data_IF_722131681550
#
_entry.id   IF_722131681550
#
_cell.length_a   1.000
_cell.length_b   1.000
_cell.length_c   1.000
_cell.angle_alpha   90.00
_cell.angle_beta   90.00
_cell.angle_gamma   90.00
#
_symmetry.space_group_name_H-M   'P 1'
#
loop_
_entity.id
_entity.type
_entity.pdbx_description
1 polymer ?
#
# COMPACT_ATOMS: atom_id res chain seq x y z
N UNK A 1 24.27 35.84 -7.18
CA UNK A 1 24.35 34.61 -6.33
C UNK A 1 23.06 34.72 -6.02
N UNK A 2 22.44 33.59 -6.82
CA UNK A 2 21.17 32.77 -7.17
C UNK A 2 21.42 31.55 -6.52
N UNK A 3 20.25 31.50 -5.09
CA UNK A 3 20.39 30.59 -4.68
C UNK A 3 19.49 29.25 -5.95
N UNK A 4 19.69 28.50 -6.23
CA UNK A 4 19.04 27.33 -7.28
C UNK A 4 17.99 26.94 -6.07
N UNK A 5 17.12 27.22 -6.01
CA UNK A 5 16.32 26.04 -5.06
C UNK A 5 16.30 24.68 -5.27
N UNK A 6 16.75 24.23 -4.08
CA UNK A 6 16.91 22.56 -4.45
C UNK A 6 15.06 22.69 -4.18
N UNK A 7 14.51 21.91 -5.60
CA UNK A 7 13.00 21.27 -5.73
C UNK A 7 13.44 19.66 -4.81
N UNK A 8 12.96 19.91 -4.17
CA UNK A 8 12.88 19.21 -2.65
C UNK A 8 12.10 17.85 -3.74
N UNK A 9 13.37 16.91 -3.16
CA UNK A 9 13.58 15.75 -3.26
C UNK A 9 12.06 14.83 -3.09
N UNK A 10 10.72 15.33 -2.37
CA UNK A 10 10.06 14.88 -1.92
C UNK A 10 8.79 14.51 -3.09
N UNK A 11 9.29 13.50 -4.56
CA UNK A 11 8.62 13.38 -5.52
C UNK A 11 7.43 12.19 -5.64
N UNK A 12 7.59 12.02 -4.00
CA UNK A 12 6.32 10.87 -3.53
C UNK A 12 5.55 10.98 -2.78
N UNK A 13 5.58 12.77 -2.17
CA UNK A 13 4.75 13.37 -1.79
C UNK A 13 4.72 12.84 -0.10
N UNK A 14 5.86 12.70 0.20
CA UNK A 14 5.92 12.33 1.72
C UNK A 14 5.47 12.90 2.69
N UNK A 15 5.04 12.36 3.76
CA UNK A 15 4.77 13.46 5.17
C UNK A 15 4.68 12.62 6.71
N UNK A 16 5.10 13.46 7.11
CA UNK A 16 4.71 12.95 8.77
C UNK A 16 3.19 12.95 8.99
N UNK A 17 2.68 11.64 9.52
CA UNK A 17 1.22 11.89 9.86
C UNK A 17 1.53 11.38 11.88
N UNK A 18 0.00 11.66 12.43
CA UNK A 18 -0.25 10.94 13.70
C UNK A 18 -0.98 10.15 13.66
N UNK A 19 -1.30 9.13 14.39
CA UNK A 19 -2.49 8.56 13.99
C UNK A 19 -3.63 9.05 15.12
N UNK A 20 -5.03 9.47 15.03
CA UNK A 20 -5.76 10.29 15.60
C UNK A 20 -6.34 9.41 17.30
N UNK A 21 -5.74 8.43 17.16
CA UNK A 21 -6.55 7.14 18.47
C UNK A 21 -5.12 6.96 19.24
N UNK A 22 -4.06 6.54 18.76
CA UNK A 22 -3.11 6.12 20.08
C UNK A 22 -2.24 7.07 19.55
N UNK A 23 -1.51 8.33 18.68
CA UNK A 23 -0.72 9.02 18.79
C UNK A 23 0.52 9.05 18.02
N UNK A 24 0.82 7.59 17.69
CA UNK A 24 1.52 7.07 16.86
C UNK A 24 2.24 7.61 16.20
N UNK A 25 3.20 8.38 15.60
CA UNK A 25 3.79 8.97 14.35
C UNK A 25 3.92 8.23 13.37
N UNK A 26 3.73 8.41 11.98
CA UNK A 26 3.91 7.29 10.52
C UNK A 26 4.16 8.24 9.81
N UNK A 27 4.58 7.60 8.74
CA UNK A 27 4.68 8.26 7.90
C UNK A 27 3.86 7.78 6.69
N UNK A 28 3.15 8.81 5.34
CA UNK A 28 2.68 8.26 4.28
C UNK A 28 3.21 9.26 3.23
N UNK A 29 3.22 8.06 2.29
CA UNK A 29 3.92 8.69 0.72
C UNK A 29 3.17 7.98 -0.62
N UNK A 30 2.87 8.36 -1.49
CA UNK A 30 3.02 7.70 -3.02
C UNK A 30 3.01 6.68 -3.42
N UNK A 31 2.74 5.92 -3.86
CA UNK A 31 3.16 4.64 -4.52
C UNK A 31 4.35 5.11 -5.28
N UNK A 32 5.60 4.46 -5.91
CA UNK A 32 6.42 4.45 -6.69
C UNK A 32 6.07 4.34 -7.70
N UNK A 33 5.83 4.64 -8.86
CA UNK A 33 5.45 4.57 -10.06
C UNK A 33 6.78 3.14 -10.95
N UNK A 34 7.46 3.19 -10.17
CA UNK A 34 8.65 2.06 -10.72
C UNK A 34 8.77 0.90 -9.37
N UNK A 35 7.64 0.52 -8.95
CA UNK A 35 7.07 -0.88 -8.35
C UNK A 35 6.11 -1.24 -9.04
N UNK A 36 6.73 -2.61 -10.24
CA UNK A 36 5.84 -3.25 -10.97
C UNK A 36 4.96 -4.02 -9.95
N UNK A 37 3.97 -3.14 -9.13
CA UNK A 37 3.06 -4.32 -8.16
C UNK A 37 1.72 -3.35 -8.00
N UNK A 38 0.65 -4.24 -8.06
CA UNK A 38 -0.90 -3.68 -7.38
C UNK A 38 -0.48 -3.69 -5.54
N UNK A 39 -0.74 -2.55 -5.08
CA UNK A 39 -0.73 -2.83 -3.68
C UNK A 39 -2.56 -2.94 -3.58
N UNK A 40 -2.84 -3.75 -2.34
CA UNK A 40 -4.26 -3.46 -2.13
C UNK A 40 -4.05 -3.89 -0.66
N UNK A 41 -5.09 -3.21 0.34
CA UNK A 41 -5.08 -3.42 1.66
C UNK A 41 -6.39 -3.62 2.45
N UNK A 42 -5.95 -4.29 3.47
CA UNK A 42 -6.98 -4.87 4.41
C UNK A 42 -8.21 -3.83 4.91
N UNK A 43 -9.47 -3.86 5.21
CA UNK A 43 -10.58 -3.40 4.61
C UNK A 43 -10.41 -3.68 6.72
N UNK A 44 -10.21 -4.56 7.16
CA UNK A 44 -10.35 -4.66 8.66
C UNK A 44 -8.67 -4.54 9.33
N UNK A 45 -7.90 -4.46 8.79
CA UNK A 45 -6.43 -4.20 9.66
C UNK A 45 -5.23 -3.79 8.38
N UNK A 46 -4.33 -3.82 9.27
CA UNK A 46 -2.98 -3.20 8.97
C UNK A 46 -2.18 -3.77 7.58
N UNK A 47 -2.44 -4.67 7.11
CA UNK A 47 -2.14 -5.25 6.01
C UNK A 47 -2.35 -5.16 4.99
N UNK A 48 -1.37 -5.36 4.37
CA UNK A 48 -1.49 -5.13 2.70
C UNK A 48 -0.97 -6.01 1.77
N UNK A 49 -1.49 -6.09 0.72
CA UNK A 49 -1.01 -7.42 -0.28
C UNK A 49 -0.31 -6.94 -1.52
N UNK A 50 0.91 -7.40 -1.99
CA UNK A 50 1.60 -7.11 -3.33
C UNK A 50 1.99 -7.86 -4.08
N UNK A 51 0.92 -7.50 -5.14
CA UNK A 51 0.80 -8.51 -6.35
C UNK A 51 1.61 -7.72 -7.82
N UNK A 52 2.55 -8.67 -8.15
CA UNK A 52 3.53 -8.59 -8.55
C UNK A 52 2.79 -8.24 -9.95
N UNK A 53 2.98 -7.63 -11.16
CA UNK A 53 2.56 -7.49 -12.21
C UNK A 53 2.81 -8.65 -13.56
N UNK A 54 4.10 -9.61 -12.99
CA UNK A 54 4.46 -10.62 -13.12
C UNK A 54 3.84 -12.18 -12.98
N UNK A 55 3.01 -11.78 -12.07
CA UNK A 55 2.50 -13.15 -11.63
C UNK A 55 1.33 -13.75 -12.42
N UNK A 56 1.57 -14.94 -12.54
CA UNK A 56 0.85 -15.45 -13.66
C UNK A 56 -0.78 -15.47 -13.59
N UNK A 57 -1.35 -15.52 -12.18
CA UNK A 57 -2.63 -15.81 -11.93
C UNK A 57 -3.49 -14.00 -12.15
N UNK A 58 -2.41 -13.00 -12.01
CA UNK A 58 -2.63 -11.88 -11.91
C UNK A 58 -2.61 -11.21 -13.63
N UNK A 59 -1.83 -11.91 -14.52
CA UNK A 59 -1.60 -12.03 -16.01
C UNK A 59 -2.56 -12.45 -16.62
N UNK A 60 -2.98 -13.50 -16.35
CA UNK A 60 -4.33 -14.39 -16.66
C UNK A 60 -5.36 -13.65 -16.66
N UNK A 61 -5.89 -12.93 -15.21
CA UNK A 61 -6.69 -11.99 -14.87
C UNK A 61 -7.02 -10.70 -16.00
N UNK A 62 -5.93 -10.14 -16.19
CA UNK A 62 -6.07 -9.15 -17.19
C UNK A 62 -6.08 -9.38 -18.72
N UNK A 63 -5.40 -10.37 -19.05
CA UNK A 63 -5.89 -11.04 -20.26
C UNK A 63 -7.08 -11.29 -20.64
N UNK A 64 -7.55 -11.69 -19.63
CA UNK A 64 -9.33 -11.85 -19.80
C UNK A 64 -10.26 -10.64 -19.65
N UNK A 65 -9.56 -9.54 -19.34
CA UNK A 65 -10.80 -8.26 -19.59
C UNK A 65 -10.39 -7.51 -20.83
N UNK A 66 -11.83 -7.02 -21.51
CA UNK A 66 -11.64 -6.02 -22.40
C UNK A 66 -10.92 -5.13 -22.45
N UNK A 67 -10.24 -4.55 -23.47
CA UNK A 67 -9.50 -3.13 -23.45
C UNK A 67 -10.42 -2.44 -23.56
N UNK A 68 -11.08 -1.35 -22.42
CA UNK A 68 -11.68 -0.31 -22.30
C UNK A 68 -11.13 0.82 -21.65
N UNK A 69 -11.70 1.98 -21.36
CA UNK A 69 -11.51 3.65 -20.79
C UNK A 69 -11.80 3.12 -19.15
N UNK A 70 -12.32 2.00 -18.78
CA UNK A 70 -12.00 1.89 -17.23
C UNK A 70 -10.98 0.48 -17.32
N UNK A 71 -10.21 0.40 -18.08
CA UNK A 71 -9.42 -0.97 -17.56
C UNK A 71 -8.79 -1.37 -16.06
N UNK A 72 -8.22 0.08 -15.12
CA UNK A 72 -7.59 -0.07 -14.27
C UNK A 72 -8.77 -0.62 -13.10
N UNK A 73 -10.16 0.18 -13.24
CA UNK A 73 -11.17 0.05 -11.75
C UNK A 73 -11.50 -1.80 -12.27
N UNK A 74 -11.60 -2.21 -13.26
CA UNK A 74 -12.10 -3.52 -13.58
C UNK A 74 -11.43 -4.12 -13.43
N UNK A 75 -10.20 -4.39 -13.79
CA UNK A 75 -9.01 -4.63 -13.09
C UNK A 75 -8.90 -5.00 -11.82
N UNK A 76 -8.76 -4.34 -10.71
CA UNK A 76 -8.74 -4.14 -9.36
C UNK A 76 -9.86 -5.15 -9.17
N UNK A 77 -11.00 -4.81 -9.54
CA UNK A 77 -12.23 -5.50 -9.07
C UNK A 77 -12.05 -6.88 -8.86
N UNK A 78 -11.19 -6.93 -10.61
CA UNK A 78 -11.18 -8.55 -10.94
C UNK A 78 -9.74 -9.36 -9.92
N UNK A 79 -8.73 -8.30 -9.24
CA UNK A 79 -8.05 -8.83 -8.92
C UNK A 79 -8.78 -8.89 -7.25
N UNK A 80 -9.51 -8.14 -6.32
CA UNK A 80 -10.28 -7.95 -5.27
C UNK A 80 -11.04 -9.87 -5.21
N UNK A 81 -11.74 -9.78 -6.69
CA UNK A 81 -12.54 -10.92 -6.08
C UNK A 81 -12.41 -12.32 -5.81
N UNK A 82 -10.82 -13.00 -6.39
CA UNK A 82 -10.03 -13.65 -6.62
C UNK A 82 -9.05 -14.00 -5.40
N UNK A 83 -8.95 -12.85 -4.64
CA UNK A 83 -7.89 -12.79 -3.82
C UNK A 83 -8.19 -13.30 -2.20
N UNK A 84 -7.38 -14.20 -2.30
CA UNK A 84 -7.70 -14.65 -0.71
C UNK A 84 -7.46 -14.02 0.64
N UNK A 85 -8.83 -14.19 1.57
CA UNK A 85 -9.00 -12.78 2.55
C UNK A 85 -7.66 -12.74 3.48
N UNK A 86 -7.94 -11.45 4.20
CA UNK A 86 -6.56 -11.79 5.22
C UNK A 86 -7.32 -12.56 6.46
N UNK A 87 -6.13 -12.81 7.23
CA UNK A 87 -5.87 -13.58 8.19
C UNK A 87 -6.72 -13.42 9.49
N UNK A 88 -6.98 -11.95 9.37
CA UNK A 88 -7.83 -11.28 10.31
C UNK A 88 -9.17 -11.68 10.09
N UNK A 89 -9.69 -12.30 8.49
CA UNK A 89 -10.84 -12.20 8.04
C UNK A 89 -11.57 -10.92 7.27
N UNK A 90 -11.05 -9.59 7.21
CA UNK A 90 -11.13 -9.11 6.34
C UNK A 90 -10.72 -9.07 4.83
N UNK A 91 -10.78 -8.39 4.09
CA UNK A 91 -10.90 -8.68 2.64
C UNK A 91 -9.77 -7.16 1.99
N UNK A 92 -8.86 -7.64 0.84
CA UNK A 92 -8.12 -6.61 0.22
C UNK A 92 -8.80 -5.76 -0.86
N UNK A 93 -8.82 -4.60 -0.72
CA UNK A 93 -9.41 -3.65 -1.58
C UNK A 93 -8.16 -3.00 -1.87
N UNK A 94 -8.05 -2.19 -2.93
CA UNK A 94 -7.58 -1.18 -3.61
C UNK A 94 -8.04 0.54 -2.43
N UNK A 95 -9.47 0.36 -2.84
CA UNK A 95 -10.31 1.70 -2.08
C UNK A 95 -10.17 1.39 -0.40
N UNK A 96 -9.16 0.69 -0.07
CA UNK A 96 -9.03 -0.12 2.00
C UNK A 96 -8.54 1.25 2.80
N UNK A 97 -9.73 1.49 3.33
CA UNK A 97 -9.08 2.83 4.24
C UNK A 97 -7.57 2.60 5.04
N UNK A 98 -6.42 3.86 4.87
CA UNK A 98 -4.89 3.18 5.62
C UNK A 98 -4.94 3.00 6.92
N UNK A 99 -4.68 2.61 7.65
CA UNK A 99 -4.68 1.86 9.19
C UNK A 99 -3.70 2.00 9.94
N UNK A 100 -3.39 2.53 10.96
CA UNK A 100 -2.27 2.14 12.37
C UNK A 100 -1.87 1.12 12.30
N UNK A 101 -0.50 0.97 11.91
CA UNK A 101 0.25 -0.17 12.27
C UNK A 101 -0.03 -1.09 13.81
N UNK A 102 -0.24 0.20 14.38
CA UNK A 102 -0.09 0.16 16.09
C UNK A 102 -1.29 -0.28 16.37
N UNK A 103 -2.71 0.65 16.77
CA UNK A 103 -3.66 0.59 16.96
C UNK A 103 -4.80 0.07 16.10
N UNK A 104 -4.21 -0.02 14.50
CA UNK A 104 -5.84 -0.68 13.40
C UNK A 104 -6.40 0.67 13.15
N UNK A 105 -6.68 1.68 14.31
CA UNK A 105 -7.71 2.83 13.63
C UNK A 105 -7.27 3.38 12.40
N UNK A 106 -8.67 3.56 11.73
CA UNK A 106 -8.73 4.43 10.09
C UNK A 106 -8.05 5.77 10.27
N UNK A 107 -7.11 6.02 9.19
CA UNK A 107 -6.04 7.30 9.31
C UNK A 107 -7.11 8.21 8.56
N UNK A 108 -7.93 8.32 9.10
CA UNK A 108 -9.04 9.62 8.37
C UNK A 108 -8.12 10.83 7.51
N UNK A 109 -6.66 11.03 7.68
CA UNK A 109 -5.93 12.35 7.29
C UNK A 109 -6.03 11.51 5.87
N UNK A 110 -5.61 10.59 5.61
CA UNK A 110 -5.63 9.83 4.22
C UNK A 110 -6.52 9.84 3.63
N UNK A 111 -7.13 10.76 2.87
CA UNK A 111 -8.43 10.42 2.05
C UNK A 111 -8.53 9.75 0.81
N UNK A 112 -7.07 9.61 0.43
CA UNK A 112 -6.43 8.78 -1.10
C UNK A 112 -6.90 7.37 -1.17
N UNK A 113 -8.33 6.99 -1.77
CA UNK A 113 -8.68 5.83 -1.52
C UNK A 113 -7.80 4.53 -1.97
N UNK A 114 -6.80 4.90 -3.14
CA UNK A 114 -5.34 4.25 -3.27
C UNK A 114 -4.06 4.50 -4.03
N UNK A 115 -3.13 4.46 -4.12
CA UNK A 115 -2.29 4.86 -4.36
C UNK A 115 -1.24 5.33 -3.26
N UNK A 116 -1.39 5.02 -2.37
CA UNK A 116 -1.02 6.08 -0.42
C UNK A 116 -0.13 4.71 0.10
N UNK A 117 1.00 4.65 0.57
CA UNK A 117 1.58 3.95 1.65
C UNK A 117 1.59 4.55 2.98
N UNK A 118 1.75 3.76 4.16
CA UNK A 118 1.76 3.94 5.29
C UNK A 118 3.30 3.40 5.89
N UNK A 119 3.97 4.20 6.41
CA UNK A 119 5.33 3.54 6.79
C UNK A 119 4.93 3.79 8.89
N UNK A 120 6.14 3.05 9.28
CA UNK A 120 6.09 4.06 11.05
C UNK A 120 7.11 4.99 10.60
N UNK A 121 7.00 5.61 11.64
CA UNK A 121 7.95 7.22 11.46
C UNK A 121 9.15 6.85 11.37
N UNK A 122 9.73 5.79 12.11
CA UNK A 122 11.40 5.60 11.22
C UNK A 122 11.73 5.61 10.27
N UNK A 123 10.71 4.95 9.59
CA UNK A 123 10.97 5.48 8.11
C UNK A 123 11.83 6.00 7.35
N UNK A 124 11.75 7.38 7.89
CA UNK A 124 12.40 8.48 7.49
C UNK A 124 13.65 8.39 7.95
N UNK A 125 13.70 8.11 8.79
CA UNK A 125 15.80 7.57 9.76
C UNK A 125 16.81 7.78 9.13
N UNK A 126 17.04 8.69 9.28
CA UNK A 126 19.00 8.65 8.76
C UNK A 126 19.70 7.34 9.04
N UNK A 127 19.13 6.69 9.92
CA UNK A 127 20.27 5.66 10.55
C UNK A 127 19.37 4.36 9.78
N UNK A 128 20.78 3.11 9.73
CA UNK A 128 20.20 1.80 9.02
C UNK A 128 18.82 1.25 9.92
N UNK A 129 17.78 1.55 8.51
CA UNK A 129 16.20 0.85 9.48
C UNK A 129 16.18 -0.38 8.44
N UNK A 130 17.32 -0.79 7.76
CA UNK A 130 16.57 -2.27 7.04
C UNK A 130 16.50 -3.44 7.58
N UNK A 131 16.90 -3.66 9.07
CA UNK A 131 16.11 -4.98 9.80
C UNK A 131 14.75 -4.69 9.92
N UNK A 132 14.11 -3.23 10.04
CA UNK A 132 13.39 -2.43 11.32
C UNK A 132 12.27 -2.89 10.22
N UNK A 133 12.86 -2.42 8.57
CA UNK A 133 11.59 -2.55 7.60
C UNK A 133 11.86 -3.94 6.91
N UNK A 134 12.48 -5.33 7.06
CA UNK A 134 12.15 -6.32 6.95
C UNK A 134 11.07 -6.88 7.53
N UNK A 135 11.73 -6.74 9.34
CA UNK A 135 10.58 -6.87 10.24
C UNK A 135 9.42 -6.36 9.92
N UNK A 136 8.97 -5.23 9.47
CA UNK A 136 7.87 -4.91 9.32
C UNK A 136 7.12 -5.19 8.01
N UNK A 137 7.38 -5.61 7.24
CA UNK A 137 7.30 -5.78 5.80
C UNK A 137 6.79 -7.21 5.87
N UNK A 138 7.60 -8.32 6.80
CA UNK A 138 7.33 -9.73 7.05
C UNK A 138 5.96 -9.98 8.08
N UNK A 139 5.84 -9.15 8.66
CA UNK A 139 4.79 -8.64 9.68
C UNK A 139 3.17 -8.14 9.04
N UNK A 140 3.35 -7.10 7.98
CA UNK A 140 2.11 -6.11 7.55
C UNK A 140 1.77 -6.77 6.28
N UNK A 141 2.83 -7.27 5.09
CA UNK A 141 2.96 -7.82 3.72
C UNK A 141 2.91 -9.16 3.52
N UNK A 142 2.07 -8.99 2.68
CA UNK A 142 1.63 -10.53 2.03
C UNK A 142 1.77 -10.75 0.46
N UNK A 143 3.33 -11.01 0.35
CA UNK A 143 3.59 -11.13 -1.06
C UNK A 143 3.50 -12.65 -1.88
N UNK A 144 3.08 -13.77 -0.96
CA UNK A 144 2.93 -14.71 -1.10
C UNK A 144 1.68 -15.75 -0.81
N UNK A 145 1.14 -16.45 -1.71
CA UNK A 145 -0.12 -17.40 -1.18
C UNK A 145 -1.42 -16.72 -1.19
N UNK A 146 -1.74 -15.83 -2.18
CA UNK A 146 -2.30 -14.66 -2.51
C UNK A 146 -3.68 -15.02 -3.39
N UNK A 147 -3.56 -15.71 -3.89
CA UNK A 147 -4.85 -16.18 -4.63
C UNK A 147 -5.96 -17.47 -3.77
N UNK A 148 -7.16 -17.39 -4.04
CA UNK A 148 -8.14 -18.43 -3.80
C UNK A 148 -7.78 -19.76 -4.99
N UNK A 149 -7.82 -20.50 -4.47
CA UNK A 149 -7.70 -22.39 -5.55
C UNK A 149 -9.23 -22.01 -5.81
#
# INVERSE_FOLDING_TARGET
>A
MDQVDDVDDNWLNGEDITCPECHERLYRLDHSPLLDCYFLYCDSCPMRVDISYYDSTCTTIADALPSRDDAYSTLMAALEARLRPCDCGGRFRDSAPRRCHLCSAVLTAISAPSGVDVWPGWWTAETDTGSLEETFTARYFRSENLWEH
#
